data_IF_349834263715
#
_entry.id   IF_349834263715
#
_cell.length_a   1.000
_cell.length_b   1.000
_cell.length_c   1.000
_cell.angle_alpha   90.00
_cell.angle_beta   90.00
_cell.angle_gamma   90.00
#
_symmetry.space_group_name_H-M   'P 1'
#
loop_
_entity.id
_entity.type
_entity.pdbx_description
1 polymer ?
#
# COMPACT_ATOMS: atom_id res chain seq x y z
N UNK A 1 -8.79 -14.10 -9.35
CA UNK A 1 -7.90 -14.32 -8.47
C UNK A 1 -6.71 -13.24 -7.59
N UNK A 2 -6.51 -12.61 -6.29
CA UNK A 2 -6.12 -11.38 -5.59
C UNK A 2 -4.95 -10.88 -6.52
N UNK A 3 -4.90 -9.85 -6.80
CA UNK A 3 -3.79 -9.18 -7.03
C UNK A 3 -2.39 -9.81 -7.03
N UNK A 4 -1.52 -9.83 -7.96
CA UNK A 4 -0.14 -9.66 -7.00
C UNK A 4 0.50 -8.48 -6.61
N UNK A 5 0.22 -7.70 -7.78
CA UNK A 5 0.63 -6.10 -7.18
C UNK A 5 -0.44 -5.18 -6.99
N UNK A 6 -0.42 -3.93 -6.16
CA UNK A 6 -1.60 -3.56 -5.83
C UNK A 6 -0.85 -1.93 -5.07
N UNK A 7 -1.95 -1.03 -5.59
CA UNK A 7 -1.69 0.47 -5.18
C UNK A 7 -2.75 0.50 -4.27
N UNK A 8 -2.38 1.80 -3.18
CA UNK A 8 -3.19 2.54 -2.44
C UNK A 8 -3.36 3.95 -3.11
N UNK A 9 -4.27 4.59 -3.63
CA UNK A 9 -4.18 5.54 -4.38
C UNK A 9 -4.83 6.96 -3.55
N UNK A 10 -4.22 7.62 -2.80
CA UNK A 10 -4.65 9.16 -2.08
C UNK A 10 -5.22 9.88 -3.11
N UNK A 11 -6.79 9.78 -2.57
CA UNK A 11 -7.43 10.70 -3.40
C UNK A 11 -7.32 12.36 -2.97
N UNK A 12 -6.77 12.71 -1.68
CA UNK A 12 -6.18 13.72 -1.01
C UNK A 12 -5.06 13.59 -0.20
N UNK A 13 -4.78 14.26 0.04
CA UNK A 13 -3.20 14.41 1.63
C UNK A 13 -4.25 14.19 2.61
N UNK A 14 -3.65 13.07 3.41
CA UNK A 14 -4.47 12.56 4.84
C UNK A 14 -5.52 11.41 4.44
N UNK A 15 -5.97 11.00 3.15
CA UNK A 15 -6.75 9.59 3.33
C UNK A 15 -6.45 8.30 4.10
N UNK A 16 -4.70 8.12 4.43
CA UNK A 16 -4.89 7.60 5.17
C UNK A 16 -3.82 6.23 4.58
N UNK A 17 -3.78 6.39 3.20
CA UNK A 17 -3.26 5.48 1.84
C UNK A 17 -1.55 4.86 2.76
N UNK A 18 -0.64 5.58 3.27
CA UNK A 18 0.26 4.83 3.84
C UNK A 18 -0.27 4.12 5.26
N UNK A 19 -0.95 4.54 6.43
CA UNK A 19 -1.57 3.71 6.89
C UNK A 19 -2.26 2.10 6.23
N UNK A 20 -2.92 2.38 5.35
CA UNK A 20 -3.70 1.00 4.66
C UNK A 20 -2.42 0.39 4.08
N UNK A 21 -1.89 0.65 3.49
CA UNK A 21 -0.71 -0.03 2.70
C UNK A 21 0.14 -0.72 4.00
N UNK A 22 0.76 -0.47 4.60
CA UNK A 22 1.34 -0.98 6.21
C UNK A 22 -0.04 -1.80 7.16
N UNK A 23 -0.86 -1.26 6.97
CA UNK A 23 -2.27 -2.74 7.92
C UNK A 23 -1.95 -3.96 6.58
N UNK A 24 -2.28 -3.33 5.13
CA UNK A 24 -2.13 -4.56 4.11
C UNK A 24 -1.06 -5.29 4.58
N UNK A 25 0.23 -5.10 4.44
CA UNK A 25 1.16 -5.34 3.97
C UNK A 25 1.68 -6.24 5.32
N UNK A 26 0.96 -6.11 6.71
CA UNK A 26 1.51 -6.48 7.77
C UNK A 26 0.57 -7.43 7.88
N UNK A 27 -0.68 -7.68 7.55
CA UNK A 27 -1.89 -8.80 7.82
C UNK A 27 -1.34 -9.92 6.82
N UNK A 28 -0.95 -9.57 5.66
CA UNK A 28 -0.77 -10.52 4.61
C UNK A 28 0.76 -11.40 5.04
N UNK A 29 1.45 -10.35 5.61
CA UNK A 29 3.03 -11.02 6.02
C UNK A 29 2.46 -12.17 7.25
N UNK A 30 1.77 -11.86 7.84
CA UNK A 30 1.04 -12.43 9.02
C UNK A 30 0.49 -13.53 8.60
N UNK A 31 -0.60 -13.94 7.61
CA UNK A 31 -0.99 -14.85 6.98
C UNK A 31 0.01 -15.58 6.34
N UNK A 32 1.52 -15.86 6.20
CA UNK A 32 2.51 -16.33 5.58
C UNK A 32 2.97 -16.00 4.46
N UNK A 33 2.43 -14.68 4.03
CA UNK A 33 2.95 -14.30 2.31
C UNK A 33 4.05 -13.21 2.74
N UNK A 34 4.85 -13.36 1.52
CA UNK A 34 5.98 -12.70 1.70
C UNK A 34 5.53 -11.15 0.78
N UNK A 35 5.93 -9.93 1.30
CA UNK A 35 5.15 -8.74 0.79
C UNK A 35 6.36 -7.94 0.63
N UNK A 36 6.11 -7.42 -0.36
CA UNK A 36 7.23 -6.13 -0.38
C UNK A 36 5.97 -4.58 -0.42
N UNK A 37 6.83 -4.04 -0.04
CA UNK A 37 5.64 -2.79 0.63
C UNK A 37 6.85 -1.60 -0.01
N UNK A 38 6.43 -0.25 -0.99
CA UNK A 38 7.06 0.51 -2.07
C UNK A 38 6.49 1.61 -1.55
N UNK A 39 7.25 3.17 -1.51
CA UNK A 39 6.58 4.41 -1.21
C UNK A 39 6.71 5.39 -1.94
N UNK A 40 5.54 5.59 -3.00
CA UNK A 40 5.95 6.42 -4.05
C UNK A 40 5.22 7.67 -3.40
N UNK A 41 4.97 7.91 -2.36
CA UNK A 41 4.81 9.13 -1.43
C UNK A 41 5.79 10.31 -1.11
N UNK A 42 6.74 10.62 -2.33
CA UNK A 42 7.90 11.11 -1.85
C UNK A 42 7.73 12.54 -1.40
N UNK A 43 6.55 12.95 -1.48
CA UNK A 43 6.70 14.42 -0.38
C UNK A 43 6.07 14.42 0.94
N UNK A 44 5.50 13.39 1.02
CA UNK A 44 4.86 13.31 2.62
C UNK A 44 6.18 12.13 3.80
N UNK A 45 6.58 11.69 2.32
CA UNK A 45 7.82 10.39 3.21
C UNK A 45 6.83 9.37 5.05
N UNK A 46 5.75 9.49 4.60
CA UNK A 46 5.23 8.92 5.76
C UNK A 46 5.40 7.27 6.07
N UNK A 47 5.91 6.32 5.08
CA UNK A 47 6.36 5.05 5.62
C UNK A 47 7.78 4.81 6.08
N UNK A 48 8.61 6.33 5.97
CA UNK A 48 9.94 6.42 6.52
C UNK A 48 9.50 6.43 8.13
N UNK A 49 8.36 7.31 8.52
CA UNK A 49 7.89 7.55 10.13
C UNK A 49 7.87 6.06 10.89
N UNK A 50 7.04 4.76 10.17
CA UNK A 50 6.57 3.74 10.45
C UNK A 50 7.93 2.55 10.31
N UNK A 51 9.16 3.17 9.31
CA UNK A 51 10.46 2.43 9.32
C UNK A 51 11.18 2.20 10.71
N UNK A 52 12.00 1.44 11.15
CA UNK A 52 12.73 1.74 12.63
C UNK A 52 14.44 1.64 12.24
N UNK A 53 15.20 1.93 12.42
CA UNK A 53 16.54 2.13 11.85
C UNK A 53 17.12 2.95 10.72
N UNK A 54 17.99 2.90 10.17
CA UNK A 54 18.65 3.77 9.39
C UNK A 54 18.19 3.02 7.77
N UNK A 55 17.45 4.20 7.43
CA UNK A 55 17.08 3.78 6.16
C UNK A 55 18.30 4.83 4.85
N UNK A 56 19.07 4.23 4.45
CA UNK A 56 19.83 4.08 3.38
C UNK A 56 20.54 3.03 2.51
N UNK A 57 20.30 3.11 1.19
CA UNK A 57 19.77 4.09 0.45
C UNK A 57 17.87 4.09 0.60
N UNK A 58 17.49 5.39 0.64
CA UNK A 58 15.69 5.27 0.11
C UNK A 58 15.51 4.88 -1.29
N UNK A 59 14.00 4.45 -1.44
CA UNK A 59 13.84 4.06 -2.77
C UNK A 59 13.68 5.77 -3.68
N UNK A 60 13.76 6.52 -3.43
CA UNK A 60 14.78 7.51 -4.43
C UNK A 60 16.25 7.59 -4.18
N UNK A 61 16.69 7.16 -3.99
CA UNK A 61 18.21 7.03 -4.22
C UNK A 61 18.43 6.04 -5.40
N UNK A 62 17.52 4.84 -4.36
CA UNK A 62 17.51 3.76 -5.88
C UNK A 62 17.09 4.00 -7.37
N UNK A 63 16.08 4.74 -7.08
CA UNK A 63 15.32 5.56 -8.73
C UNK A 63 16.19 6.44 -9.13
N UNK A 64 17.03 7.31 -8.65
CA UNK A 64 17.67 8.73 -9.22
C UNK A 64 19.72 7.76 -9.87
N UNK A 65 19.85 6.64 -8.74
CA UNK A 65 21.04 6.23 -8.93
C UNK A 65 21.54 4.81 -9.57
N UNK A 66 20.06 4.12 -9.64
CA UNK A 66 20.14 2.78 -10.53
C UNK A 66 20.62 1.81 -9.85
N UNK A 67 20.14 1.81 -8.57
CA UNK A 67 20.51 0.46 -8.18
C UNK A 67 19.03 -0.44 -7.65
N UNK A 68 19.71 -1.59 -7.48
CA UNK A 68 18.66 -2.26 -7.48
C UNK A 68 17.91 -1.82 -6.17
N UNK A 69 17.03 -2.93 -6.17
CA UNK A 69 15.70 -2.97 -5.31
C UNK A 69 16.38 -3.87 -3.82
N UNK A 70 16.73 -4.48 -3.69
CA UNK A 70 17.43 -5.10 -2.84
C UNK A 70 18.11 -4.12 -2.00
N UNK A 71 18.51 -3.50 -2.56
CA UNK A 71 19.58 -2.13 -1.63
C UNK A 71 18.85 -1.20 -0.80
N UNK A 72 17.91 -1.30 -1.27
CA UNK A 72 16.90 -0.04 -0.24
C UNK A 72 15.57 -1.02 0.44
N UNK A 73 15.54 -2.23 0.29
CA UNK A 73 14.67 -2.80 1.33
C UNK A 73 14.98 -2.81 2.81
N UNK A 74 14.19 -3.12 3.12
CA UNK A 74 14.46 -3.04 5.24
C UNK A 74 12.88 -4.41 5.46
N UNK A 75 13.85 -5.14 6.00
CA UNK A 75 12.61 -6.00 6.88
C UNK A 75 12.06 -6.03 7.69
N UNK A 76 10.99 -5.78 8.30
CA UNK A 76 10.03 -5.64 9.51
C UNK A 76 9.98 -6.65 10.48
N UNK A 77 10.39 -6.93 12.05
CA UNK A 77 10.17 -7.50 12.82
C UNK A 77 8.96 -7.74 13.00
N UNK A 78 8.29 -9.05 12.46
CA UNK A 78 6.93 -9.72 12.41
C UNK A 78 6.58 -11.05 12.82
N UNK A 79 5.36 -10.49 13.70
CA UNK A 79 5.52 -12.02 14.07
C UNK A 79 4.50 -12.85 13.16
N UNK A 80 4.66 -13.61 12.91
CA UNK A 80 4.18 -14.03 11.93
C UNK A 80 4.68 -15.42 10.93
N UNK A 81 4.75 -16.20 9.83
CA UNK A 81 5.24 -17.12 8.95
C UNK A 81 6.03 -16.56 7.87
N UNK A 82 5.44 -15.50 7.08
CA UNK A 82 5.69 -14.74 6.03
C UNK A 82 6.94 -13.73 6.55
N UNK A 83 6.72 -12.73 5.56
CA UNK A 83 8.15 -11.64 5.15
C UNK A 83 7.62 -10.14 5.18
N UNK A 84 7.59 -8.99 5.55
CA UNK A 84 7.48 -7.66 5.21
C UNK A 84 8.84 -6.83 4.87
N UNK A 85 8.78 -6.52 3.68
CA UNK A 85 9.94 -6.09 3.54
C UNK A 85 9.37 -4.53 2.94
N UNK A 86 9.51 -3.27 3.54
CA UNK A 86 9.37 -2.15 3.03
C UNK A 86 10.74 -1.49 2.42
N UNK A 87 10.37 -0.55 1.77
CA UNK A 87 11.29 0.09 0.76
C UNK A 87 10.95 1.81 0.76
N UNK A 88 11.12 2.82 2.05
CA UNK A 88 10.80 4.13 2.09
C UNK A 88 11.12 4.99 1.38
N UNK A 89 10.70 6.43 1.19
CA UNK A 89 11.12 7.32 0.67
C UNK A 89 11.69 7.71 1.78
N UNK A 90 12.76 8.43 1.96
CA UNK A 90 12.91 9.47 2.98
C UNK A 90 14.49 10.07 2.37
N UNK A 91 14.43 11.42 1.58
CA UNK A 91 14.85 12.51 1.27
C UNK A 91 15.13 13.77 1.23
N UNK A 92 16.02 14.41 1.27
CA UNK A 92 16.30 15.74 0.99
C UNK A 92 15.38 16.05 -0.23
N UNK A 93 15.03 17.46 -0.38
CA UNK A 93 14.64 17.85 -1.40
C UNK A 93 14.74 18.02 -2.51
N UNK A 94 16.46 18.16 -2.62
CA UNK A 94 17.12 18.14 -3.62
C UNK A 94 16.69 17.07 -4.48
N UNK A 95 16.84 15.65 -3.65
CA UNK A 95 16.60 14.38 -4.40
C UNK A 95 15.56 14.15 -4.83
N UNK A 96 14.18 14.90 -3.71
CA UNK A 96 13.01 14.36 -4.11
C UNK A 96 12.91 15.35 -5.84
N UNK A 97 13.21 16.25 -5.97
CA UNK A 97 13.11 16.47 -7.55
C UNK A 97 13.76 16.07 -8.39
N UNK A 98 14.74 15.16 -8.53
CA UNK A 98 15.44 14.46 -9.23
C UNK A 98 14.58 13.11 -9.50
N UNK A 99 13.99 12.67 -8.12
CA UNK A 99 13.41 11.64 -8.03
C UNK A 99 11.68 11.05 -9.02
N UNK A 100 11.56 12.55 -9.22
CA UNK A 100 10.55 12.67 -9.88
C UNK A 100 11.03 12.83 -11.50
N UNK A 101 11.80 12.79 -12.45
CA UNK A 101 11.73 13.25 -13.51
C UNK A 101 11.13 11.61 -13.96
N UNK A 102 11.45 12.10 -15.68
CA UNK A 102 10.51 10.47 -16.79
C UNK A 102 11.72 9.50 -16.15
N UNK A 103 12.65 9.20 -16.09
CA UNK A 103 14.11 8.49 -16.10
C UNK A 103 13.75 8.10 -14.93
N UNK A 104 13.79 8.79 -13.46
CA UNK A 104 13.38 8.15 -12.40
C UNK A 104 12.13 7.42 -12.03
N UNK A 105 11.53 7.61 -12.72
CA UNK A 105 9.72 7.31 -13.02
C UNK A 105 9.99 5.92 -13.48
N UNK A 106 10.19 6.03 -14.56
CA UNK A 106 10.97 4.58 -15.21
C UNK A 106 11.27 3.59 -14.20
N UNK A 107 12.38 3.79 -13.59
CA UNK A 107 12.90 3.03 -12.70
C UNK A 107 11.84 2.38 -11.46
N UNK A 108 11.40 3.55 -11.16
CA UNK A 108 10.29 2.94 -9.96
C UNK A 108 9.57 1.81 -10.76
N UNK A 109 8.77 2.08 -11.62
CA UNK A 109 8.14 0.64 -12.80
C UNK A 109 8.98 -0.49 -12.66
N UNK A 110 10.00 -0.32 -12.81
CA UNK A 110 11.13 -1.54 -12.49
C UNK A 110 11.34 -2.24 -11.65
N UNK A 111 11.15 -0.66 -10.30
CA UNK A 111 11.22 -1.65 -8.77
C UNK A 111 10.47 -2.60 -8.50
N UNK A 112 8.73 -2.38 -9.40
CA UNK A 112 7.42 -2.55 -8.51
C UNK A 112 7.86 -4.18 -9.52
N UNK A 113 8.36 -4.13 -10.56
CA UNK A 113 8.25 -5.38 -11.52
C UNK A 113 9.29 -6.33 -11.06
N UNK A 114 10.32 -5.54 -10.58
CA UNK A 114 11.89 -6.62 -9.58
C UNK A 114 10.96 -7.26 -8.75
N UNK A 115 10.51 -6.42 -7.47
CA UNK A 115 9.60 -6.91 -6.32
C UNK A 115 8.47 -7.97 -6.88
N UNK A 116 7.60 -8.21 -8.02
CA UNK A 116 7.04 -8.87 -7.86
C UNK A 116 7.40 -10.35 -8.52
N UNK A 117 8.60 -10.40 -8.75
CA UNK A 117 9.69 -11.59 -8.92
C UNK A 117 9.87 -11.99 -8.03
N UNK A 118 9.99 -11.68 -6.61
CA UNK A 118 10.44 -11.83 -5.54
C UNK A 118 9.87 -12.26 -4.15
N UNK A 119 8.53 -11.80 -4.54
CA UNK A 119 7.63 -11.24 -3.44
C UNK A 119 5.98 -11.98 -3.87
N UNK A 120 5.55 -12.68 -3.04
CA UNK A 120 3.90 -13.15 -3.28
C UNK A 120 3.15 -11.93 -3.69
N UNK A 121 2.63 -10.77 -2.82
CA UNK A 121 2.70 -9.82 -2.94
C UNK A 121 3.63 -8.32 -3.29
N UNK A 122 2.94 -7.34 -3.78
CA UNK A 122 3.93 -5.80 -3.89
C UNK A 122 2.60 -5.05 -3.67
N UNK A 123 2.74 -4.08 -2.22
CA UNK A 123 1.69 -2.92 -1.86
C UNK A 123 2.48 -1.47 -2.32
N UNK A 124 2.08 -0.82 -3.09
CA UNK A 124 2.34 0.92 -3.39
C UNK A 124 1.55 1.23 -2.54
N UNK A 125 1.93 2.71 -1.91
CA UNK A 125 1.75 3.51 -0.83
C UNK A 125 1.99 4.54 -2.26
N UNK A 126 0.99 5.33 -3.04
CA UNK A 126 0.47 5.99 -3.91
C UNK A 126 -0.15 7.38 -3.30
N UNK A 127 0.72 8.91 -3.34
CA UNK A 127 -0.01 10.67 -3.05
C UNK A 127 -0.64 9.72 -4.57
N UNK A 128 -1.71 11.25 -4.17
CA UNK A 128 -2.68 11.96 -5.29
C UNK A 128 -1.71 11.96 -6.51
N UNK A 129 -2.67 11.63 -7.59
CA UNK A 129 -1.29 11.65 -8.75
C UNK A 129 -1.71 13.11 -9.61
N UNK A 130 -0.16 13.13 -9.45
CA UNK A 130 0.23 14.08 -9.63
C UNK A 130 1.86 14.72 -10.04
N UNK A 131 2.01 13.53 -10.37
CA UNK A 131 3.68 13.90 -10.11
C UNK A 131 4.62 12.16 -10.99
N UNK A 132 5.41 12.05 -11.97
CA UNK A 132 5.93 11.01 -12.56
C UNK A 132 5.87 9.51 -12.29
N UNK A 133 6.12 9.85 -10.68
CA UNK A 133 5.92 8.62 -9.86
C UNK A 133 5.31 8.14 -9.44
N UNK A 134 3.97 8.50 -9.46
CA UNK A 134 2.75 8.14 -9.14
C UNK A 134 1.79 7.62 -10.40
N UNK A 135 2.56 8.22 -11.30
CA UNK A 135 1.85 7.96 -12.53
C UNK A 135 2.22 6.44 -12.87
N UNK A 136 3.74 6.33 -12.89
CA UNK A 136 4.69 5.17 -13.07
C UNK A 136 3.65 3.79 -11.97
N UNK A 137 3.79 4.39 -10.63
CA UNK A 137 3.60 3.61 -9.41
C UNK A 137 2.19 2.70 -10.19
N UNK A 138 0.97 3.52 -10.20
CA UNK A 138 -0.48 3.49 -10.81
C UNK A 138 -0.37 2.35 -11.96
N UNK A 139 0.25 2.66 -12.91
CA UNK A 139 0.49 1.75 -14.32
C UNK A 139 1.36 0.36 -14.06
N UNK A 140 2.30 0.26 -13.24
CA UNK A 140 2.93 -0.67 -13.06
C UNK A 140 2.21 -1.71 -12.12
N UNK A 141 1.03 -1.74 -11.57
CA UNK A 141 0.52 -2.53 -10.35
C UNK A 141 -0.85 -3.10 -11.34
N UNK A 142 -1.04 -4.56 -11.00
CA UNK A 142 -2.40 -4.99 -11.35
C UNK A 142 -3.99 -4.06 -11.06
N UNK A 143 -4.16 -4.03 -9.69
CA UNK A 143 -4.87 -3.21 -9.23
C UNK A 143 -4.64 -2.07 -8.49
N UNK A 144 -5.30 -1.12 -8.51
CA UNK A 144 -5.33 0.47 -8.15
C UNK A 144 -6.52 0.66 -7.31
N UNK A 145 -6.65 0.79 -5.79
CA UNK A 145 -7.82 1.59 -4.96
C UNK A 145 -7.73 2.83 -4.51
N UNK A 146 -8.70 3.72 -5.21
CA UNK A 146 -9.31 4.75 -4.48
C UNK A 146 -8.76 4.69 -2.74
N UNK A 147 -8.33 6.07 -2.59
CA UNK A 147 -8.63 6.42 -1.08
C UNK A 147 -9.44 7.41 -0.48
N UNK A 148 -9.97 7.38 0.22
CA UNK A 148 -10.43 9.13 0.38
C UNK A 148 -11.06 8.80 2.36
N UNK A 149 -10.46 9.85 2.62
CA UNK A 149 -11.45 10.06 4.19
C UNK A 149 -12.90 10.53 3.94
N UNK A 150 -13.51 9.84 4.76
CA UNK A 150 -15.19 9.78 5.11
C UNK A 150 -15.59 11.18 4.62
N UNK A 151 -15.33 12.23 5.40
CA UNK A 151 -15.37 13.68 5.70
C UNK A 151 -14.95 14.44 3.90
N UNK A 152 -14.73 13.71 3.54
CA UNK A 152 -14.08 14.40 1.58
C UNK A 152 -14.06 13.62 0.51
N UNK A 153 -14.68 12.24 0.94
CA UNK A 153 -14.98 11.31 -0.29
C UNK A 153 -15.88 11.73 -1.59
N UNK A 154 -17.12 12.26 -0.99
CA UNK A 154 -17.91 12.66 -2.18
C UNK A 154 -16.82 14.04 -2.95
N UNK A 155 -15.88 15.07 -2.29
CA UNK A 155 -15.83 15.85 -3.04
C UNK A 155 -14.47 15.35 -3.74
N UNK A 156 -13.51 14.41 -3.33
CA UNK A 156 -12.36 14.50 -4.09
C UNK A 156 -12.46 12.68 -4.95
N UNK A 157 -13.44 12.13 -4.71
CA UNK A 157 -13.08 10.56 -5.55
C UNK A 157 -13.61 10.80 -6.85
N UNK A 158 -14.43 11.87 -7.78
CA UNK A 158 -14.81 12.03 -8.63
C UNK A 158 -13.50 12.39 -9.69
N UNK A 159 -12.71 13.47 -9.08
CA UNK A 159 -11.80 13.91 -9.94
C UNK A 159 -10.73 13.35 -10.02
N UNK A 160 -10.12 12.35 -8.81
CA UNK A 160 -8.82 11.49 -8.78
C UNK A 160 -9.29 10.54 -9.94
N UNK A 161 -10.74 10.21 -9.71
CA UNK A 161 -10.68 8.94 -10.69
C UNK A 161 -10.88 9.48 -12.15
N UNK A 162 -10.83 10.37 -12.42
CA UNK A 162 -11.13 11.09 -13.86
C UNK A 162 -9.83 11.16 -13.96
N UNK A 163 -8.99 11.93 -13.32
CA UNK A 163 -7.08 11.69 -13.55
C UNK A 163 -6.68 10.57 -13.65
N UNK A 164 -7.03 9.31 -13.22
CA UNK A 164 -6.66 7.95 -13.11
C UNK A 164 -7.50 7.58 -14.85
N UNK A 165 -8.43 7.90 -15.25
CA UNK A 165 -8.81 7.84 -16.44
C UNK A 165 -7.75 8.28 -17.34
N UNK A 166 -7.75 9.47 -17.44
CA UNK A 166 -6.86 10.48 -18.07
C UNK A 166 -5.74 9.48 -18.80
N UNK A 167 -5.41 8.64 -17.68
CA UNK A 167 -3.35 8.31 -18.03
C UNK A 167 -4.09 6.82 -17.97
N UNK A 168 -5.29 6.56 -18.64
CA UNK A 168 -5.58 4.79 -19.13
C UNK A 168 -6.09 4.02 -17.76
N UNK A 169 -5.82 4.66 -16.43
CA UNK A 169 -5.80 4.12 -15.28
C UNK A 169 -7.39 3.42 -15.12
N UNK A 170 -8.42 2.23 -15.15
CA UNK A 170 -9.52 2.11 -14.32
C UNK A 170 -9.17 1.94 -12.56
N UNK A 171 -9.54 2.51 -11.97
CA UNK A 171 -9.41 2.20 -10.17
C UNK A 171 -10.39 0.77 -10.12
N UNK A 172 -9.64 -0.37 -9.71
CA UNK A 172 -10.31 -1.56 -9.47
C UNK A 172 -11.20 -1.36 -8.06
N UNK A 173 -11.04 -0.57 -7.42
CA UNK A 173 -11.96 0.04 -5.81
C UNK A 173 -11.51 1.09 -5.67
N UNK A 174 -12.80 1.36 -4.57
CA UNK A 174 -12.87 2.50 -4.00
C UNK A 174 -13.31 2.20 -2.50
N UNK A 175 -11.76 2.72 -1.65
CA UNK A 175 -11.72 2.87 -0.71
C UNK A 175 -12.13 4.03 0.21
N UNK A 176 -12.80 3.77 1.60
CA UNK A 176 -13.37 4.59 2.26
C UNK A 176 -12.97 5.08 3.71
N UNK A 177 -11.93 5.56 4.47
CA UNK A 177 -11.20 5.47 5.47
C UNK A 177 -12.16 6.56 6.68
N UNK A 178 -12.12 6.01 8.03
CA UNK A 178 -12.75 6.45 9.08
C UNK A 178 -13.99 6.33 9.41
N UNK A 179 -14.89 5.42 8.76
CA UNK A 179 -15.97 5.04 8.49
C UNK A 179 -16.22 3.47 8.56
N UNK A 180 -17.42 2.64 8.72
CA UNK A 180 -17.73 1.38 8.87
C UNK A 180 -18.87 1.17 7.29
N UNK A 181 -19.23 2.35 7.09
CA UNK A 181 -20.27 1.98 5.50
C UNK A 181 -19.70 3.46 5.00
N UNK A 182 -19.96 3.40 3.53
CA UNK A 182 -19.87 4.75 3.13
C UNK A 182 -20.40 4.46 1.58
N UNK A 183 -21.40 5.59 0.88
CA UNK A 183 -22.12 4.96 -0.40
C UNK A 183 -21.42 5.19 -1.48
N UNK A 184 -20.72 5.67 -1.67
CA UNK A 184 -19.72 5.48 -2.94
C UNK A 184 -18.16 4.74 -2.72
N UNK A 185 -18.64 3.90 -1.55
CA UNK A 185 -17.19 2.88 -1.37
C UNK A 185 -17.65 1.25 -1.58
N UNK A 186 -16.31 0.89 -2.42
CA UNK A 186 -16.45 -0.75 -2.53
C UNK A 186 -16.26 -1.32 -1.37
N UNK A 187 -15.50 -0.56 -0.62
CA UNK A 187 -15.30 -0.91 0.83
C UNK A 187 -14.75 0.11 1.41
N UNK A 188 -15.15 0.10 3.23
CA UNK A 188 -14.86 0.84 3.90
C UNK A 188 -14.02 0.86 5.26
N UNK A 189 -13.45 1.28 5.48
CA UNK A 189 -12.49 1.29 6.93
C UNK A 189 -12.71 2.13 8.22
N UNK A 190 -13.37 1.17 9.68
CA UNK A 190 -13.59 2.26 10.21
C UNK A 190 -12.24 3.01 10.81
N UNK A 191 -11.72 3.94 11.86
CA UNK A 191 -10.78 4.27 12.37
C UNK A 191 -10.42 3.04 13.19
N UNK A 192 -8.80 3.22 13.04
CA UNK A 192 -8.58 2.02 13.72
C UNK A 192 -7.44 2.45 14.85
N UNK A 193 -7.64 2.29 16.20
CA UNK A 193 -7.77 3.18 17.35
C UNK A 193 -5.74 2.96 17.82
N UNK A 194 -5.50 2.10 17.20
CA UNK A 194 -4.50 1.58 17.91
C UNK A 194 -3.16 1.82 16.56
N UNK A 195 -1.65 2.40 17.54
CA UNK A 195 -0.63 2.86 16.32
C UNK A 195 -0.46 1.50 15.49
N UNK A 196 -0.47 2.54 14.05
CA UNK A 196 0.00 1.74 12.75
C UNK A 196 1.54 0.81 13.09
N UNK A 197 1.59 -1.02 12.95
CA UNK A 197 0.20 -1.44 12.15
C UNK A 197 -0.29 -1.54 13.13
N UNK A 198 -1.57 -1.54 13.22
CA UNK A 198 -3.14 -2.23 14.49
C UNK A 198 -3.05 -3.12 13.75
N UNK A 199 -2.51 -4.30 12.72
CA UNK A 199 -3.35 -5.11 12.72
C UNK A 199 -2.57 -5.98 13.51
N UNK A 200 -1.16 -6.06 13.99
CA UNK A 200 0.11 -6.47 14.84
C UNK A 200 -0.64 -6.98 16.34
N UNK A 201 -1.55 -6.11 16.75
CA UNK A 201 -2.05 -6.18 18.06
C UNK A 201 -2.95 -6.47 18.30
N UNK A 202 -4.65 -5.77 17.54
CA UNK A 202 -5.71 -6.03 17.75
C UNK A 202 -6.71 -6.87 16.64
N UNK A 203 -6.71 -7.81 16.76
CA UNK A 203 -8.27 -8.70 16.36
C UNK A 203 -8.96 -8.29 15.47
N UNK A 204 -10.26 -7.04 16.04
CA UNK A 204 -11.04 -6.15 15.76
C UNK A 204 -10.30 -5.42 13.92
N UNK A 205 -9.05 -4.63 14.25
CA UNK A 205 -8.20 -4.50 13.30
C UNK A 205 -8.09 -5.52 12.10
N UNK A 206 -7.41 -6.35 12.22
CA UNK A 206 -7.24 -7.94 11.30
C UNK A 206 -8.50 -8.15 10.64
N UNK A 207 -9.96 -8.09 11.22
CA UNK A 207 -11.20 -8.36 10.73
C UNK A 207 -11.20 -7.42 9.66
N UNK A 208 -11.56 -6.27 10.38
CA UNK A 208 -11.98 -4.25 9.40
C UNK A 208 -10.88 -4.80 7.97
N UNK A 209 -9.93 -5.35 8.65
CA UNK A 209 -8.39 -4.47 7.48
C UNK A 209 -8.90 -6.29 6.15
N UNK A 210 -9.22 -7.60 6.64
CA UNK A 210 -9.42 -8.15 5.89
C UNK A 210 -10.35 -8.40 5.31
N UNK A 211 -11.83 -7.95 5.81
CA UNK A 211 -13.07 -7.28 5.32
C UNK A 211 -13.18 -6.39 3.93
N UNK A 212 -12.01 -5.27 4.24
CA UNK A 212 -11.49 -4.45 3.04
C UNK A 212 -11.04 -4.68 1.80
N UNK A 213 -10.42 -6.04 2.44
CA UNK A 213 -9.16 -6.69 1.33
C UNK A 213 -10.21 -7.53 0.05
N UNK A 214 -10.93 -8.28 1.31
CA UNK A 214 -11.48 -9.17 0.64
C UNK A 214 -13.05 -7.84 -0.34
N UNK A 215 -13.59 -7.44 -0.05
CA UNK A 215 -14.24 -6.53 -0.78
C UNK A 215 -13.48 -5.52 -2.01
N UNK A 216 -12.23 -5.41 -1.56
CA UNK A 216 -11.79 -4.43 -3.04
C UNK A 216 -11.37 -5.42 -3.90
N UNK A 217 -10.29 -6.41 -3.54
CA UNK A 217 -9.29 -6.91 -3.92
C UNK A 217 -9.83 -8.69 -4.02
N UNK A 218 -10.72 -9.26 -3.27
CA UNK A 218 -10.86 -10.61 -4.03
C UNK A 218 -10.24 -11.40 -2.78
N UNK A 219 -9.94 -10.61 -1.99
CA UNK A 219 -8.69 -11.35 -0.75
C UNK A 219 -9.00 -12.15 0.05
N UNK A 220 -8.94 -13.61 0.46
CA UNK A 220 -9.37 -14.59 1.25
C UNK A 220 -8.48 -14.42 2.47
N UNK A 221 -8.39 -13.69 3.25
CA UNK A 221 -7.60 -13.71 4.20
C UNK A 221 -8.37 -14.64 5.63
N UNK A 222 -7.71 -15.90 5.89
CA UNK A 222 -8.37 -16.53 6.88
C UNK A 222 -8.53 -16.02 8.60
N UNK A 223 -9.27 -15.42 8.87
CA UNK A 223 -9.54 -14.85 10.34
C UNK A 223 -8.86 -15.75 11.25
N UNK A 224 -8.75 -15.45 12.84
CA UNK A 224 -8.12 -16.41 13.94
C UNK A 224 -9.42 -17.26 13.80
N UNK A 225 -10.51 -16.89 14.26
CA UNK A 225 -11.68 -17.81 14.07
C UNK A 225 -11.92 -19.01 13.38
N UNK A 226 -11.96 -18.03 12.22
CA UNK A 226 -12.29 -19.08 10.93
C UNK A 226 -11.04 -20.82 11.12
N UNK A 227 -9.60 -20.07 11.16
CA UNK A 227 -8.40 -20.80 11.93
C UNK A 227 -8.47 -21.96 13.13
N UNK A 228 -9.40 -21.42 13.99
CA UNK A 228 -9.63 -21.96 15.29
C UNK A 228 -11.11 -22.60 15.31
N UNK A 229 -11.68 -22.87 14.13
CA UNK A 229 -12.90 -23.20 13.72
C UNK A 229 -12.71 -24.44 12.88
N UNK A 230 -11.42 -24.55 11.87
CA UNK A 230 -11.07 -25.60 10.96
C UNK A 230 -9.96 -26.54 11.69
N UNK A 231 -9.32 -25.48 12.36
CA UNK A 231 -8.82 -26.84 13.67
C UNK A 231 -9.40 -27.80 14.72
N UNK A 232 -10.44 -27.46 14.86
CA UNK A 232 -11.49 -27.82 15.64
C UNK A 232 -12.52 -28.63 14.86
N UNK A 233 -12.29 -28.90 13.66
CA UNK A 233 -12.83 -29.72 12.81
C UNK A 233 -12.53 -30.71 11.95
N UNK A 234 -10.91 -30.72 12.17
CA UNK A 234 -10.33 -31.36 11.49
C UNK A 234 -9.89 -33.04 12.46
N UNK A 235 -10.22 -33.06 13.90
CA UNK A 235 -10.57 -34.25 14.33
C UNK A 235 -12.15 -34.64 14.70
#
# INVERSE_FOLDING_TARGET
>A
MPPETLAFVGAAGGAGTTRLALETGTLLAREGRDVALLDAAYATQGLADHTPGRIDPDLTALCVDDRPLAAGLVDRDLQGAGRLSVCPARAPFERLARAKTPEAAERFGDHVAAAARGFDHVVVDVPPVGANQAVAAVTAVEAAALVADAGRAGDVLPRTRDRLLDIGVEPTATIVTGTADHPDADAALPTLEADPPAVAASAAAREHVADMLAAAFEFEVDTEEERGLREKLSF
#
